data_IF_692414808432
#
_entry.id   IF_692414808432
#
_cell.length_a   1.000
_cell.length_b   1.000
_cell.length_c   1.000
_cell.angle_alpha   90.00
_cell.angle_beta   90.00
_cell.angle_gamma   90.00
#
_symmetry.space_group_name_H-M   'P 1'
#
loop_
_entity.id
_entity.type
_entity.pdbx_description
1 polymer ?
#
# COMPACT_ATOMS: atom_id res chain seq x y z
N UNK A 1 -7.64 19.57 -9.17
CA UNK A 1 -6.54 18.54 -8.25
C UNK A 1 -5.41 19.34 -8.10
N UNK A 2 -5.03 19.99 -6.79
CA UNK A 2 -4.15 20.81 -7.07
C UNK A 2 -2.57 19.81 -6.09
N UNK A 3 -2.14 18.55 -6.74
CA UNK A 3 -1.45 17.73 -6.45
C UNK A 3 -0.18 18.24 -5.57
N UNK A 4 0.14 18.69 -4.90
CA UNK A 4 1.19 19.44 -4.40
C UNK A 4 2.76 18.36 -4.24
N UNK A 5 2.31 16.92 -3.59
CA UNK A 5 3.58 16.08 -2.94
C UNK A 5 3.43 14.76 -3.63
N UNK A 6 4.42 14.33 -4.06
CA UNK A 6 4.30 13.27 -4.63
C UNK A 6 5.28 12.20 -4.11
N UNK A 7 4.83 11.30 -3.41
CA UNK A 7 5.76 10.02 -3.08
C UNK A 7 5.78 8.92 -3.86
N UNK A 8 7.05 8.93 -4.52
CA UNK A 8 7.62 8.05 -5.20
C UNK A 8 8.81 7.05 -4.78
N UNK A 9 7.86 6.00 -5.05
CA UNK A 9 8.59 4.56 -4.71
C UNK A 9 10.47 4.60 -5.35
N UNK A 10 11.61 4.87 -4.79
CA UNK A 10 12.88 4.97 -5.84
C UNK A 10 13.64 3.28 -5.35
N UNK A 11 13.04 2.48 -4.73
CA UNK A 11 13.63 1.25 -3.96
C UNK A 11 13.02 0.15 -3.89
N UNK A 12 12.77 -1.06 -4.39
CA UNK A 12 12.11 -2.19 -3.38
C UNK A 12 13.56 -3.28 -3.53
N UNK A 13 13.13 -3.38 -1.73
CA UNK A 13 14.27 -4.36 -1.30
C UNK A 13 13.84 -5.48 -0.64
N UNK A 14 13.93 -6.79 -1.14
CA UNK A 14 13.99 -7.85 -0.01
C UNK A 14 14.87 -8.87 0.39
N UNK A 15 14.30 -9.92 0.82
CA UNK A 15 15.65 -11.04 1.26
C UNK A 15 15.15 -12.21 0.13
N UNK A 16 15.93 -12.99 -0.68
CA UNK A 16 16.20 -13.67 -1.48
C UNK A 16 15.88 -14.87 -0.93
N UNK A 17 14.59 -15.70 -1.18
CA UNK A 17 14.07 -16.70 -0.21
C UNK A 17 15.29 -17.88 -0.52
N UNK A 18 16.07 -18.44 -1.18
CA UNK A 18 16.87 -19.01 -1.65
C UNK A 18 18.78 -19.08 -0.99
N UNK A 19 18.59 -18.00 -1.16
CA UNK A 19 20.52 -17.66 -0.91
C UNK A 19 20.16 -16.85 0.92
N UNK A 20 18.77 -16.27 0.74
CA UNK A 20 19.03 -14.88 2.20
C UNK A 20 19.62 -13.84 2.07
N UNK A 21 19.98 -13.46 0.79
CA UNK A 21 21.22 -12.05 0.54
C UNK A 21 19.93 -10.97 0.63
N UNK A 22 19.96 -9.98 1.45
CA UNK A 22 19.60 -8.54 0.92
C UNK A 22 19.87 -8.18 -0.35
N UNK A 23 18.78 -8.06 -1.53
CA UNK A 23 18.90 -7.20 -2.50
C UNK A 23 17.65 -6.60 -3.29
N UNK A 24 18.39 -5.55 -3.62
CA UNK A 24 17.00 -4.61 -4.33
C UNK A 24 16.25 -5.94 -5.36
N UNK A 25 15.26 -5.89 -5.63
CA UNK A 25 14.15 -6.17 -6.40
C UNK A 25 13.78 -5.14 -7.64
N UNK A 26 13.42 -4.06 -7.26
CA UNK A 26 13.68 -2.76 -8.20
C UNK A 26 14.17 -1.60 -7.75
N UNK A 27 14.70 -1.01 -8.87
CA UNK A 27 15.42 0.60 -8.71
C UNK A 27 15.06 1.70 -9.90
N UNK A 28 13.98 2.77 -9.46
CA UNK A 28 13.49 3.41 -10.12
C UNK A 28 15.10 4.38 -10.50
N UNK A 29 15.19 3.98 -12.18
CA UNK A 29 16.29 4.86 -12.61
C UNK A 29 15.65 6.46 -13.71
N UNK A 30 15.98 7.41 -12.86
CA UNK A 30 15.56 8.80 -13.16
C UNK A 30 16.16 8.88 -14.75
N UNK A 31 15.23 8.88 -15.14
CA UNK A 31 16.06 9.44 -16.72
C UNK A 31 15.55 10.57 -16.94
N UNK A 32 14.07 11.02 -16.67
CA UNK A 32 13.99 12.54 -16.84
C UNK A 32 13.24 12.75 -15.58
N UNK A 33 13.88 13.90 -14.92
CA UNK A 33 12.76 14.60 -13.62
C UNK A 33 11.98 15.74 -13.94
N UNK A 34 11.88 16.07 -14.76
CA UNK A 34 11.04 17.43 -15.84
C UNK A 34 9.95 17.22 -15.25
N UNK A 35 9.31 16.02 -15.11
CA UNK A 35 7.71 15.82 -14.64
C UNK A 35 7.09 16.04 -12.76
N UNK A 36 8.17 16.70 -12.41
CA UNK A 36 8.04 16.27 -10.79
C UNK A 36 8.91 17.61 -10.16
N UNK A 37 9.86 18.36 -10.77
CA UNK A 37 10.06 19.38 -10.79
C UNK A 37 9.52 20.75 -9.79
N UNK A 38 8.12 20.45 -10.16
CA UNK A 38 7.18 21.80 -9.57
C UNK A 38 6.80 21.41 -8.59
N UNK A 39 6.58 20.34 -7.73
CA UNK A 39 6.23 19.33 -6.73
C UNK A 39 7.04 19.33 -5.95
N UNK A 40 6.64 18.74 -4.67
CA UNK A 40 7.43 18.53 -3.45
C UNK A 40 7.51 16.69 -4.11
N UNK A 41 8.85 16.50 -4.06
CA UNK A 41 8.98 15.02 -3.87
C UNK A 41 9.35 14.40 -2.52
N UNK A 42 8.63 13.23 -1.96
CA UNK A 42 9.27 12.44 -1.46
C UNK A 42 9.85 10.82 -1.61
N UNK A 43 11.01 10.35 -1.87
CA UNK A 43 11.23 9.43 -2.17
C UNK A 43 10.83 8.54 -0.82
N UNK A 44 10.29 6.95 -1.51
CA UNK A 44 9.78 6.41 -0.79
C UNK A 44 10.81 4.60 -0.88
N UNK A 45 11.07 4.13 -0.20
CA UNK A 45 11.57 2.50 0.34
C UNK A 45 11.21 1.49 0.80
N UNK A 46 10.29 0.90 -0.48
CA UNK A 46 9.89 -0.55 0.06
C UNK A 46 10.94 -1.80 0.33
N UNK A 47 10.46 -2.21 2.01
CA UNK A 47 11.12 -3.24 2.11
C UNK A 47 10.79 -4.15 2.55
N UNK A 48 10.84 -5.68 2.22
CA UNK A 48 9.81 -6.42 3.01
C UNK A 48 10.28 -7.33 4.18
N UNK A 49 9.06 -7.67 4.77
CA UNK A 49 9.01 -7.87 5.84
C UNK A 49 10.60 -9.01 6.84
N UNK A 50 10.79 -9.87 5.68
CA UNK A 50 11.50 -11.10 6.08
C UNK A 50 12.81 -10.69 5.74
N UNK A 51 13.07 -9.28 5.09
CA UNK A 51 14.61 -8.47 5.50
C UNK A 51 15.20 -8.42 6.95
N UNK A 52 13.78 -8.45 7.94
CA UNK A 52 14.09 -7.84 9.37
C UNK A 52 14.08 -8.71 10.11
N UNK A 53 13.54 -10.34 9.24
CA UNK A 53 13.58 -11.59 10.29
C UNK A 53 15.41 -11.85 10.46
N UNK A 54 15.78 -12.25 12.31
CA UNK A 54 16.96 -12.67 12.59
C UNK A 54 17.94 -11.88 11.34
N UNK A 55 17.85 -10.78 11.60
CA UNK A 55 19.07 -9.80 10.53
C UNK A 55 20.11 -9.43 11.86
N UNK A 56 21.49 -9.24 11.54
CA UNK A 56 22.07 -9.10 12.31
C UNK A 56 22.02 -7.67 12.40
N UNK A 57 22.75 -6.69 13.74
CA UNK A 57 23.02 -5.73 13.97
C UNK A 57 23.92 -4.85 12.94
N UNK A 58 24.77 -5.79 12.73
CA UNK A 58 26.13 -5.16 11.64
C UNK A 58 25.31 -5.14 9.80
N UNK A 59 24.40 -5.86 9.49
CA UNK A 59 23.83 -5.88 8.44
C UNK A 59 22.32 -5.47 8.74
N UNK A 60 21.74 -4.85 9.68
CA UNK A 60 21.40 -3.72 9.98
C UNK A 60 21.61 -2.24 9.58
N UNK A 61 22.98 -1.92 10.40
CA UNK A 61 23.55 -0.31 10.04
C UNK A 61 24.04 -0.59 8.76
N UNK A 62 24.18 -1.72 7.98
CA UNK A 62 25.21 -1.93 6.65
C UNK A 62 23.62 -1.35 5.47
N UNK A 63 22.50 -1.96 5.97
CA UNK A 63 21.02 -1.57 5.32
C UNK A 63 20.77 -0.17 4.94
N UNK A 64 20.95 0.20 6.48
CA UNK A 64 20.57 1.73 6.50
C UNK A 64 21.66 2.58 5.91
N UNK A 65 22.77 2.26 5.69
CA UNK A 65 23.73 2.99 4.70
C UNK A 65 23.41 3.16 3.33
N UNK A 66 23.12 1.75 3.11
CA UNK A 66 22.83 2.11 1.43
C UNK A 66 21.84 2.41 1.05
N UNK A 67 20.51 2.46 2.10
CA UNK A 67 19.53 3.01 1.80
C UNK A 67 19.50 4.92 1.52
N UNK A 68 20.16 5.03 2.92
CA UNK A 68 20.66 6.11 2.73
C UNK A 68 21.64 6.71 1.47
N UNK A 69 22.41 6.06 1.20
CA UNK A 69 23.29 6.04 -0.23
C UNK A 69 22.49 6.26 -1.42
N UNK A 70 21.53 5.73 -1.68
CA UNK A 70 20.36 5.92 -2.88
C UNK A 70 19.41 6.97 -2.83
N UNK A 71 18.90 7.17 -1.33
CA UNK A 71 18.33 8.28 -1.14
C UNK A 71 18.94 9.78 -1.59
N UNK A 72 20.48 10.09 -1.54
CA UNK A 72 21.08 10.70 -1.91
C UNK A 72 20.66 11.48 -3.18
N UNK A 73 20.47 9.99 -4.47
CA UNK A 73 20.29 10.26 -5.70
C UNK A 73 18.87 11.43 -5.84
N UNK A 74 18.32 11.46 -4.86
CA UNK A 74 16.76 12.02 -5.12
C UNK A 74 16.80 13.55 -4.13
N UNK A 75 17.90 13.85 -3.74
CA UNK A 75 18.16 15.09 -3.13
C UNK A 75 18.34 16.18 -4.22
N UNK A 76 17.26 17.30 -3.70
CA UNK A 76 17.57 17.55 -2.26
C UNK A 76 15.49 17.01 -1.90
N UNK A 77 15.73 16.37 -0.43
CA UNK A 77 14.00 16.36 -0.11
C UNK A 77 13.70 16.52 1.30
N UNK A 78 12.98 17.12 1.82
CA UNK A 78 12.34 17.26 2.99
C UNK A 78 11.89 16.35 4.10
N UNK A 79 11.69 14.82 3.20
CA UNK A 79 10.59 13.99 3.69
C UNK A 79 11.26 12.74 3.16
N UNK A 80 11.59 11.47 3.60
CA UNK A 80 11.87 10.28 3.06
C UNK A 80 11.02 9.37 4.25
N UNK A 81 10.32 8.00 2.98
CA UNK A 81 9.43 7.38 3.80
C UNK A 81 10.25 5.82 3.87
N UNK A 82 10.16 5.41 4.52
CA UNK A 82 9.55 3.79 4.96
C UNK A 82 8.53 3.16 4.57
N UNK A 83 8.57 2.25 3.72
CA UNK A 83 7.29 1.24 3.75
C UNK A 83 7.93 -0.66 4.16
N UNK A 84 7.40 -0.35 5.34
CA UNK A 84 7.04 -1.96 5.58
C UNK A 84 6.43 -2.60 6.18
N UNK A 85 5.92 -3.59 5.96
CA UNK A 85 4.82 -4.39 6.62
C UNK A 85 5.55 -5.25 8.21
N UNK A 86 5.90 -3.64 9.52
CA UNK A 86 6.56 -5.21 10.34
C UNK A 86 5.60 -5.88 10.88
N UNK A 87 5.80 -7.02 12.00
CA UNK A 87 4.97 -7.46 12.46
C UNK A 87 5.78 -7.76 14.06
N UNK A 88 4.77 -7.87 15.29
CA UNK A 88 5.57 -8.01 16.52
C UNK A 88 6.97 -8.93 16.31
N UNK A 89 7.46 -9.97 15.76
CA UNK A 89 8.57 -10.62 15.53
C UNK A 89 9.37 -9.65 15.22
N UNK A 90 9.04 -8.65 14.18
CA UNK A 90 10.33 -8.18 13.38
C UNK A 90 10.49 -6.40 13.96
N UNK A 91 9.58 -6.28 14.86
CA UNK A 91 9.66 -5.04 15.55
C UNK A 91 11.10 -4.47 15.76
N UNK A 92 11.02 -5.23 16.80
CA UNK A 92 12.65 -5.17 16.84
C UNK A 92 14.12 -4.44 16.37
N UNK A 93 13.89 -5.42 15.20
CA UNK A 93 14.80 -5.23 13.88
C UNK A 93 14.65 -3.99 13.10
N UNK A 94 13.64 -3.48 12.57
CA UNK A 94 12.75 -2.69 12.32
C UNK A 94 12.95 -1.42 12.56
N UNK A 95 12.79 -1.25 13.75
CA UNK A 95 13.13 0.22 14.47
C UNK A 95 14.28 0.09 14.94
N UNK A 96 14.94 -0.85 15.45
CA UNK A 96 16.97 -0.49 15.49
C UNK A 96 17.30 0.26 13.87
N UNK A 97 16.82 -0.39 13.01
CA UNK A 97 16.63 0.11 11.39
C UNK A 97 16.49 1.31 10.62
N UNK A 98 14.79 1.74 11.71
CA UNK A 98 14.90 2.89 10.92
C UNK A 98 15.83 3.80 12.13
N UNK A 99 16.21 4.04 13.47
CA UNK A 99 17.10 4.65 14.17
C UNK A 99 18.46 4.85 13.49
N UNK A 100 19.00 3.70 13.25
CA UNK A 100 19.86 3.77 12.00
C UNK A 100 20.12 4.85 11.11
N UNK A 101 18.68 4.51 10.18
CA UNK A 101 18.69 5.07 8.93
C UNK A 101 18.89 6.67 9.47
N UNK A 102 17.67 7.04 10.36
CA UNK A 102 17.52 8.23 11.07
C UNK A 102 19.09 9.30 10.62
N UNK A 103 20.05 8.58 11.42
CA UNK A 103 21.42 9.11 11.27
C UNK A 103 22.60 9.12 10.30
N UNK A 104 21.64 8.33 9.53
CA UNK A 104 22.81 8.47 7.71
C UNK A 104 21.71 9.60 6.85
N UNK A 105 20.71 10.08 7.06
CA UNK A 105 19.80 10.95 6.24
C UNK A 105 20.78 12.31 7.14
N UNK A 106 20.34 13.20 6.26
CA UNK A 106 20.67 14.65 6.91
C UNK A 106 19.65 15.19 7.80
N UNK A 107 20.29 16.15 8.75
CA UNK A 107 19.61 15.93 10.20
C UNK A 107 18.76 16.55 10.29
N UNK A 108 17.75 17.73 9.12
CA UNK A 108 16.75 18.34 9.03
C UNK A 108 15.47 17.13 8.40
N UNK A 109 15.91 15.81 8.03
CA UNK A 109 15.20 15.09 7.42
C UNK A 109 13.91 14.43 8.28
N UNK A 110 12.73 15.11 7.19
CA UNK A 110 11.63 14.07 8.32
C UNK A 110 11.33 12.76 7.88
N UNK A 111 11.70 11.83 8.82
CA UNK A 111 11.63 10.44 8.62
C UNK A 111 9.97 10.08 8.85
N UNK A 112 9.82 9.32 7.52
CA UNK A 112 8.24 9.23 7.77
C UNK A 112 7.93 7.18 7.87
N UNK A 113 6.78 6.62 8.25
CA UNK A 113 6.99 5.28 8.00
C UNK A 113 5.40 4.88 7.00
N UNK A 114 5.07 4.42 6.86
CA UNK A 114 3.84 3.39 6.01
C UNK A 114 3.16 2.90 7.43
N UNK A 115 1.34 2.70 8.21
CA UNK A 115 1.38 2.42 9.24
C UNK A 115 -0.35 1.75 8.31
N UNK A 116 -0.11 0.07 8.81
CA UNK A 116 -1.03 -0.68 8.27
C UNK A 116 -2.30 -0.75 9.83
N UNK A 117 -3.79 -0.81 8.89
CA UNK A 117 -5.12 -0.73 10.00
C UNK A 117 -4.30 -1.57 11.24
N UNK A 118 -4.04 -2.77 11.11
CA UNK A 118 -3.65 -3.59 12.70
C UNK A 118 -2.68 -3.25 13.15
N UNK A 119 -1.35 -2.49 12.53
CA UNK A 119 -0.33 -1.77 13.56
C UNK A 119 -0.83 -0.30 13.83
N UNK A 120 -2.00 -0.13 14.05
CA UNK A 120 -2.17 1.70 14.51
C UNK A 120 -3.27 0.80 15.50
N UNK A 121 -4.23 0.03 15.11
CA UNK A 121 -5.06 -0.88 16.27
C UNK A 121 -4.16 -1.76 17.63
N UNK A 122 -3.34 -1.88 17.22
CA UNK A 122 -2.70 -2.56 18.54
C UNK A 122 -0.98 -2.13 18.62
N UNK A 123 -0.94 -1.15 19.38
CA UNK A 123 0.27 -0.59 19.04
C UNK A 123 1.53 -0.92 20.35
N UNK A 124 0.69 -1.46 21.24
CA UNK A 124 1.05 -2.17 22.33
C UNK A 124 1.48 -3.66 21.80
N UNK A 125 1.12 -4.18 21.28
CA UNK A 125 2.24 -5.26 20.76
C UNK A 125 2.87 -5.16 19.06
N UNK A 126 2.38 -4.30 18.48
CA UNK A 126 3.20 -4.03 16.91
C UNK A 126 4.18 -2.78 17.01
N UNK A 127 3.86 -2.06 18.68
CA UNK A 127 4.87 -0.79 18.80
C UNK A 127 4.56 0.09 17.34
N UNK A 128 5.29 1.47 18.04
CA UNK A 128 5.24 2.76 17.35
C UNK A 128 6.80 2.94 16.89
N UNK A 129 6.72 3.06 15.40
CA UNK A 129 8.04 3.58 14.53
C UNK A 129 8.50 4.99 15.01
N UNK A 130 9.85 4.42 15.45
CA UNK A 130 10.40 5.78 15.66
C UNK A 130 10.93 6.94 14.98
N UNK A 131 9.74 7.61 14.01
CA UNK A 131 10.06 8.40 12.86
C UNK A 131 9.07 9.30 13.82
N UNK A 132 9.54 10.27 12.54
CA UNK A 132 8.68 11.72 12.88
C UNK A 132 7.54 12.19 12.51
N UNK A 133 6.61 10.67 11.91
CA UNK A 133 5.29 10.76 10.85
C UNK A 133 4.77 9.49 10.50
N UNK A 134 3.48 9.07 10.74
CA UNK A 134 3.00 7.84 10.24
C UNK A 134 2.45 8.34 9.05
N UNK A 135 2.11 7.21 7.86
CA UNK A 135 1.14 7.19 6.64
C UNK A 135 0.34 5.99 7.00
N UNK A 136 -1.06 5.94 7.21
CA UNK A 136 -1.98 5.08 7.91
C UNK A 136 -2.55 4.72 6.12
N UNK A 137 -2.37 3.41 6.20
CA UNK A 137 -2.92 2.95 4.60
C UNK A 137 -4.08 2.35 5.29
N UNK A 138 -5.09 3.37 4.77
CA UNK A 138 -6.42 2.89 5.18
C UNK A 138 -7.42 2.02 3.97
N UNK A 139 -6.46 0.71 3.90
CA UNK A 139 -7.04 0.08 2.60
C UNK A 139 -6.53 -1.41 3.11
N UNK A 140 -6.47 -2.73 2.19
CA UNK A 140 -6.74 -3.52 2.13
C UNK A 140 -6.85 -4.24 4.04
N UNK A 141 -8.12 -4.31 3.97
CA UNK A 141 -8.71 -4.66 4.79
C UNK A 141 -9.52 -6.09 4.83
N UNK A 142 -9.24 -6.45 4.09
CA UNK A 142 -9.85 -7.99 3.57
C UNK A 142 -9.18 -8.86 3.66
N UNK A 143 -9.17 -10.04 3.99
CA UNK A 143 -8.05 -11.46 4.05
C UNK A 143 -7.50 -11.64 2.38
N UNK A 144 -6.68 -11.72 2.01
CA UNK A 144 -5.96 -11.78 0.76
C UNK A 144 -6.06 -13.26 0.36
N UNK A 145 -5.72 -14.02 1.42
CA UNK A 145 -5.73 -15.68 1.37
C UNK A 145 -7.41 -16.34 1.31
N UNK A 146 -8.60 -15.38 1.33
CA UNK A 146 -9.85 -15.77 1.11
C UNK A 146 -10.53 -15.62 -0.11
N UNK A 147 -11.07 -16.94 -0.30
CA UNK A 147 -11.72 -16.53 -1.81
C UNK A 147 -13.68 -16.11 -1.37
N UNK A 148 -13.63 -14.76 -0.57
CA UNK A 148 -13.94 -14.14 -0.10
C UNK A 148 -15.35 -13.28 -1.06
N UNK A 149 -16.66 -13.27 -1.18
CA UNK A 149 -17.49 -12.20 -2.06
C UNK A 149 -17.29 -10.64 -1.70
N UNK A 150 -16.67 -10.56 -1.02
CA UNK A 150 -16.28 -8.66 -0.47
C UNK A 150 -14.97 -8.41 -1.08
N UNK A 151 -15.05 -7.29 -1.53
CA UNK A 151 -13.59 -6.57 -1.73
C UNK A 151 -12.62 -6.35 -0.83
N UNK A 152 -11.52 -7.23 -1.19
CA UNK A 152 -10.53 -7.28 -0.34
C UNK A 152 -9.62 -5.56 0.03
N UNK A 153 -9.88 -4.70 -1.14
CA UNK A 153 -8.91 -3.65 -1.09
C UNK A 153 -9.40 -2.69 -0.21
N UNK A 154 -10.66 -2.61 0.41
CA UNK A 154 -11.86 -2.17 1.11
C UNK A 154 -12.72 -2.29 1.20
N UNK A 155 -13.60 -2.53 2.41
CA UNK A 155 -14.86 -3.18 3.00
C UNK A 155 -15.45 -2.32 4.33
N UNK A 156 -16.10 -1.47 4.19
CA UNK A 156 -16.99 -0.60 5.28
C UNK A 156 -17.19 -1.63 6.55
N UNK A 157 -17.14 -2.87 6.30
CA UNK A 157 -17.35 -3.73 7.96
C UNK A 157 -16.35 -4.28 8.49
N UNK A 158 -15.01 -4.51 7.56
CA UNK A 158 -13.88 -4.66 7.63
C UNK A 158 -13.06 -3.89 8.21
N UNK A 159 -12.93 -2.43 7.99
CA UNK A 159 -12.37 -1.27 8.48
C UNK A 159 -12.78 -0.75 9.33
N UNK A 160 -14.20 -1.16 10.03
CA UNK A 160 -15.33 -1.23 11.45
C UNK A 160 -14.25 -1.36 12.26
N UNK A 161 -14.15 -2.51 12.21
CA UNK A 161 -13.26 -3.72 12.99
C UNK A 161 -11.93 -3.42 13.33
N UNK A 162 -10.93 -2.32 12.21
CA UNK A 162 -9.91 -2.01 12.81
C UNK A 162 -10.21 -0.56 13.60
N UNK A 163 -11.17 0.30 13.46
CA UNK A 163 -11.76 1.18 14.23
C UNK A 163 -12.27 1.10 15.62
N UNK A 164 -12.97 0.04 15.62
CA UNK A 164 -13.32 -0.62 17.22
C UNK A 164 -11.74 -0.97 17.61
N UNK A 165 -11.64 -0.02 18.83
CA UNK A 165 -10.55 -0.27 19.23
C UNK A 165 -9.20 0.12 19.08
N UNK A 166 -9.14 0.84 18.36
CA UNK A 166 -7.71 1.53 18.42
C UNK A 166 -7.69 2.82 19.29
N UNK A 167 -6.72 3.20 19.40
CA UNK A 167 -6.74 4.24 20.15
C UNK A 167 -7.14 5.74 19.82
N UNK A 168 -7.49 6.01 20.92
CA UNK A 168 -8.66 7.27 20.81
C UNK A 168 -7.23 8.63 20.66
N UNK A 169 -5.80 8.38 21.03
CA UNK A 169 -4.62 9.01 20.76
C UNK A 169 -3.54 8.10 19.95
N UNK A 170 -2.66 7.97 19.05
CA UNK A 170 -1.76 7.05 18.91
C UNK A 170 -0.23 8.41 18.51
N UNK A 171 0.55 7.69 19.54
CA UNK A 171 1.98 8.51 19.88
C UNK A 171 2.34 8.99 18.78
N UNK A 172 2.13 8.89 17.50
CA UNK A 172 2.72 9.73 16.08
C UNK A 172 2.05 10.28 15.38
N UNK A 173 2.03 11.52 15.07
CA UNK A 173 1.13 12.71 13.66
C UNK A 173 0.93 11.28 12.79
N UNK A 174 -0.40 11.22 11.86
CA UNK A 174 -0.46 10.22 11.35
C UNK A 174 -1.43 11.52 10.06
N UNK A 175 -0.62 10.70 8.96
CA UNK A 175 -1.29 11.26 7.65
C UNK A 175 -2.31 10.27 7.13
N UNK A 176 -3.02 10.18 6.17
CA UNK A 176 -3.92 9.22 5.63
C UNK A 176 -3.51 8.55 4.20
N UNK A 177 -3.26 7.21 3.77
CA UNK A 177 -3.38 7.07 2.23
C UNK A 177 -4.90 6.38 2.19
N UNK A 178 -6.02 6.62 0.78
CA UNK A 178 -6.65 6.27 0.71
C UNK A 178 -6.26 5.28 -0.83
N UNK A 179 -7.37 4.08 -0.90
CA UNK A 179 -7.01 3.13 -2.18
C UNK A 179 -7.70 3.75 -3.81
N UNK A 180 -6.43 4.02 -5.05
CA UNK A 180 -7.21 4.08 -5.85
C UNK A 180 -6.77 2.98 -6.78
N UNK A 181 -6.57 1.67 -6.45
CA UNK A 181 -5.95 0.72 -7.46
C UNK A 181 -7.41 -0.34 -7.35
N UNK A 182 -7.23 -1.64 -8.23
CA UNK A 182 -7.53 -2.34 -8.46
C UNK A 182 -6.13 -3.49 -8.46
N UNK A 183 -6.74 -5.03 -7.90
CA UNK A 183 -5.88 -6.36 -8.03
C UNK A 183 -7.25 -7.57 -8.62
N UNK A 184 -6.40 -8.89 -8.94
CA UNK A 184 -6.81 -9.47 -9.11
C UNK A 184 -6.28 -10.80 -8.10
N UNK A 185 -6.88 -11.45 -7.23
CA UNK A 185 -6.56 -12.66 -6.43
C UNK A 185 -7.34 -13.87 -7.79
N UNK A 186 -6.06 -14.70 -8.01
CA UNK A 186 -6.35 -15.93 -8.16
C UNK A 186 -6.20 -16.87 -7.74
N UNK A 187 -7.57 -18.01 -7.61
CA UNK A 187 -7.28 -19.30 -6.24
C UNK A 187 -7.28 -20.40 -7.49
N UNK A 188 -6.28 -21.10 -7.44
CA UNK A 188 -6.37 -22.24 -7.61
C UNK A 188 -6.27 -23.87 -6.88
N UNK A 189 -7.51 -24.54 -7.26
CA UNK A 189 -7.72 -25.56 -6.32
C UNK A 189 -8.09 -24.86 -4.58
N UNK A 190 -8.58 -23.56 -4.55
CA UNK A 190 -8.81 -22.77 -3.41
C UNK A 190 -7.85 -22.48 -2.60
N UNK A 191 -6.90 -22.13 -3.24
CA UNK A 191 -5.96 -21.74 -2.61
C UNK A 191 -5.34 -20.51 -3.68
N UNK A 192 -4.53 -19.63 -2.86
CA UNK A 192 -4.66 -18.48 -3.44
C UNK A 192 -3.09 -18.31 -3.89
N UNK A 193 -2.95 -18.44 -5.40
CA UNK A 193 -2.17 -18.91 -6.31
C UNK A 193 -1.04 -17.68 -6.40
N UNK A 194 -1.80 -16.42 -7.02
CA UNK A 194 -1.41 -14.79 -7.57
C UNK A 194 -2.28 -13.86 -7.22
N UNK A 195 -1.36 -12.75 -6.99
CA UNK A 195 -2.28 -11.61 -7.22
C UNK A 195 -1.64 -10.88 -8.66
N UNK A 196 -2.66 -10.46 -9.26
CA UNK A 196 -2.10 -9.91 -10.90
C UNK A 196 -2.31 -8.68 -10.68
N UNK A 197 -1.84 -7.22 -10.47
CA UNK A 197 -2.19 -5.54 -10.42
C UNK A 197 -2.54 -5.37 -11.30
N UNK A 198 -3.60 -4.41 -11.25
CA UNK A 198 -4.44 -3.52 -11.71
C UNK A 198 -3.61 -2.24 -12.87
N UNK A 199 -4.63 -2.01 -13.39
CA UNK A 199 -5.49 -1.89 -13.97
C UNK A 199 -5.96 -3.46 -14.57
N UNK A 200 -7.18 -3.98 -14.54
CA UNK A 200 -7.17 -5.64 -15.64
C UNK A 200 -8.41 -4.89 -16.24
N UNK A 201 -8.39 -5.72 -18.01
CA UNK A 201 -9.13 -5.76 -18.89
C UNK A 201 -10.53 -5.99 -18.64
N UNK A 202 -11.10 -5.31 -17.97
CA UNK A 202 -12.56 -5.80 -17.22
C UNK A 202 -13.60 -6.06 -18.54
N UNK A 203 -13.43 -5.15 -19.60
CA UNK A 203 -13.79 -5.53 -20.98
C UNK A 203 -14.00 -6.69 -21.98
N UNK A 204 -12.80 -7.07 -22.22
CA UNK A 204 -12.23 -8.10 -22.77
C UNK A 204 -12.80 -9.42 -21.63
N UNK A 205 -12.61 -9.56 -20.24
CA UNK A 205 -12.85 -10.60 -19.19
C UNK A 205 -14.27 -10.42 -19.51
N UNK A 206 -15.16 -10.20 -19.47
CA UNK A 206 -16.61 -9.67 -19.94
C UNK A 206 -17.12 -10.24 -21.56
N UNK A 207 -16.46 -9.61 -22.65
CA UNK A 207 -16.61 -10.11 -23.91
C UNK A 207 -16.19 -11.70 -24.04
N UNK A 208 -15.10 -11.90 -23.86
CA UNK A 208 -14.06 -12.93 -24.44
C UNK A 208 -14.53 -14.00 -24.60
N UNK A 209 -15.93 -15.29 -23.41
CA UNK A 209 -16.29 -16.22 -23.25
C UNK A 209 -15.62 -16.94 -23.04
N UNK A 210 -14.34 -16.73 -22.18
CA UNK A 210 -13.37 -17.66 -21.48
C UNK A 210 -13.53 -17.09 -19.91
N UNK A 211 -14.49 -16.35 -19.40
CA UNK A 211 -15.24 -16.22 -17.92
C UNK A 211 -16.32 -16.27 -17.74
N UNK A 212 -16.60 -16.82 -16.37
CA UNK A 212 -17.82 -16.83 -16.08
C UNK A 212 -18.03 -16.06 -14.65
N UNK A 213 -19.34 -15.02 -15.22
CA UNK A 213 -19.26 -14.14 -14.00
C UNK A 213 -20.03 -15.13 -12.45
N UNK A 214 -19.60 -14.67 -11.35
CA UNK A 214 -20.36 -15.15 -9.82
C UNK A 214 -21.17 -13.56 -9.50
N UNK A 215 -22.17 -13.46 -9.79
CA UNK A 215 -22.59 -11.93 -9.10
C UNK A 215 -22.67 -12.45 -7.80
N UNK A 216 -22.59 -11.10 -6.66
CA UNK A 216 -22.82 -11.17 -5.59
C UNK A 216 -23.68 -9.90 -5.12
N UNK A 217 -24.25 -9.82 -3.52
CA UNK A 217 -25.34 -9.34 -3.50
C UNK A 217 -25.17 -8.70 -2.32
N UNK A 218 -23.36 -8.54 -2.40
CA UNK A 218 -22.73 -7.86 -1.18
C UNK A 218 -22.83 -6.18 -2.02
N UNK A 219 -23.02 -5.25 -0.69
CA UNK A 219 -23.36 -3.86 -1.10
C UNK A 219 -22.00 -3.42 -1.73
N UNK A 220 -21.26 -3.99 -1.34
CA UNK A 220 -19.54 -3.49 -1.48
C UNK A 220 -18.26 -4.71 -2.40
N UNK A 221 -18.74 -5.58 -3.31
CA UNK A 221 -18.78 -6.42 -3.56
C UNK A 221 -17.43 -6.65 -4.57
N UNK A 222 -16.30 -7.94 -4.09
CA UNK A 222 -15.20 -8.32 -5.18
C UNK A 222 -16.49 -8.64 -6.71
N UNK A 223 -16.29 -8.48 -8.19
CA UNK A 223 -16.42 -9.03 -8.85
C UNK A 223 -15.70 -10.77 -8.87
N UNK A 224 -16.74 -11.61 -9.04
CA UNK A 224 -15.85 -13.22 -8.62
C UNK A 224 -15.83 -13.98 -10.15
N UNK A 225 -15.09 -14.89 -10.95
CA UNK A 225 -15.16 -14.81 -11.84
C UNK A 225 -14.60 -16.51 -11.89
N UNK A 226 -15.16 -17.45 -12.60
CA UNK A 226 -14.24 -18.58 -13.10
C UNK A 226 -13.76 -18.35 -14.21
N UNK A 227 -12.68 -19.08 -14.91
CA UNK A 227 -11.99 -19.29 -15.91
C UNK A 227 -12.80 -20.66 -16.68
N UNK A 228 -13.32 -20.66 -17.72
CA UNK A 228 -13.90 -21.77 -18.70
C UNK A 228 -13.46 -22.10 -19.44
N UNK A 229 -12.50 -21.53 -20.43
CA UNK A 229 -10.82 -21.74 -20.97
C UNK A 229 -9.57 -21.47 -20.65
N UNK A 230 -8.47 -22.18 -21.07
CA UNK A 230 -7.23 -21.59 -20.77
C UNK A 230 -6.88 -20.70 -21.47
N UNK A 231 -6.56 -19.41 -20.44
CA UNK A 231 -5.97 -17.85 -20.96
C UNK A 231 -4.93 -17.45 -20.20
N UNK A 232 -4.77 -16.20 -20.76
CA UNK A 232 -3.64 -15.59 -20.02
C UNK A 232 -3.95 -13.95 -19.57
N UNK A 233 -4.00 -13.95 -17.93
CA UNK A 233 -4.12 -12.55 -17.70
C UNK A 233 -3.10 -11.70 -16.80
N UNK A 234 -2.40 -10.87 -17.03
CA UNK A 234 -0.90 -9.58 -16.86
C UNK A 234 0.01 -10.74 -16.72
N UNK A 235 0.17 -11.56 -17.98
CA UNK A 235 1.23 -12.47 -18.39
C UNK A 235 1.39 -13.89 -17.67
N UNK A 236 -0.04 -13.67 -16.97
CA UNK A 236 -0.13 -15.50 -16.34
C UNK A 236 -0.89 -16.46 -16.62
N UNK A 237 -0.18 -17.76 -16.93
CA UNK A 237 -1.07 -18.42 -17.97
C UNK A 237 -2.68 -18.98 -16.40
N UNK A 238 -4.03 -19.11 -16.94
CA UNK A 238 -5.00 -19.49 -16.19
C UNK A 238 -5.68 -20.39 -16.90
N UNK A 239 -5.98 -21.29 -15.90
CA UNK A 239 -6.67 -22.61 -16.04
C UNK A 239 -8.00 -22.76 -16.29
N UNK A 240 -8.53 -23.94 -17.03
CA UNK A 240 -9.71 -23.78 -16.86
C UNK A 240 -10.56 -24.62 -15.20
N UNK A 241 -11.41 -23.69 -14.09
CA UNK A 241 -11.41 -23.95 -13.53
C UNK A 241 -10.73 -22.82 -12.12
N UNK A 242 -9.54 -22.04 -12.49
CA UNK A 242 -9.28 -20.75 -11.66
C UNK A 242 -10.50 -20.20 -11.13
N UNK A 243 -10.58 -19.47 -10.32
CA UNK A 243 -10.80 -18.63 -9.89
C UNK A 243 -10.66 -16.83 -9.67
N UNK A 244 -11.34 -16.19 -10.24
CA UNK A 244 -10.71 -14.97 -9.61
C UNK A 244 -11.68 -14.44 -9.17
N UNK A 245 -10.79 -13.21 -7.77
CA UNK A 245 -12.16 -12.35 -7.05
C UNK A 245 -10.86 -11.45 -7.10
N UNK A 246 -11.87 -10.37 -8.34
CA UNK A 246 -11.63 -9.01 -8.95
C UNK A 246 -11.70 -7.75 -7.49
N UNK A 247 -10.71 -7.00 -7.51
CA UNK A 247 -11.14 -6.16 -6.09
C UNK A 247 -10.95 -4.75 -6.56
N UNK A 248 -11.69 -4.01 -7.09
CA UNK A 248 -11.30 -2.43 -7.44
C UNK A 248 -12.47 -1.77 -6.76
N UNK A 249 -11.49 -0.01 -6.17
CA UNK A 249 -12.25 0.56 -5.53
C UNK A 249 -13.24 1.47 -6.80
N UNK A 250 -14.70 1.78 -6.38
CA UNK A 250 -15.57 2.54 -6.34
C UNK A 250 -15.60 3.86 -6.07
N UNK A 251 -16.09 5.22 -7.12
CA UNK A 251 -15.95 6.26 -6.44
C UNK A 251 -17.18 6.04 -5.18
N UNK A 252 -17.83 5.15 -4.81
CA UNK A 252 -18.81 5.32 -4.03
C UNK A 252 -18.30 4.93 -2.54
N UNK A 253 -17.20 3.54 -2.74
CA UNK A 253 -16.67 2.85 -1.64
C UNK A 253 -15.39 3.89 -1.26
N UNK A 254 -15.24 4.71 -1.90
CA UNK A 254 -13.74 6.01 -2.01
C UNK A 254 -14.71 6.83 -0.78
N UNK A 255 -15.74 7.06 -1.34
CA UNK A 255 -16.93 8.10 -0.79
C UNK A 255 -16.66 7.49 1.19
N UNK A 256 -17.40 6.17 0.74
CA UNK A 256 -17.19 5.13 2.51
C UNK A 256 -15.71 5.41 3.17
N UNK A 257 -15.03 5.11 2.23
CA UNK A 257 -13.61 5.25 2.95
C UNK A 257 -13.20 6.57 3.77
N UNK A 258 -13.42 7.45 2.94
CA UNK A 258 -13.32 8.67 3.42
C UNK A 258 -13.88 9.25 4.65
N UNK A 259 -15.61 8.66 4.34
CA UNK A 259 -16.50 9.00 5.91
C UNK A 259 -16.14 7.84 7.14
N UNK A 260 -15.57 7.08 6.87
CA UNK A 260 -14.97 6.15 7.72
C UNK A 260 -13.84 6.73 8.33
N UNK A 261 -12.61 7.02 7.59
CA UNK A 261 -11.31 7.66 8.11
C UNK A 261 -11.68 8.90 8.87
N UNK A 262 -12.53 9.58 9.03
CA UNK A 262 -13.09 10.62 10.11
C UNK A 262 -12.40 9.95 11.67
N UNK A 263 -12.85 8.74 11.63
CA UNK A 263 -12.80 8.80 13.14
C UNK A 263 -11.43 8.24 13.36
N UNK A 264 -10.35 8.23 12.53
CA UNK A 264 -9.41 7.92 13.13
C UNK A 264 -8.26 9.46 13.48
N UNK A 265 -7.46 9.34 14.55
CA UNK A 265 -6.82 9.61 15.14
C UNK A 265 -5.92 10.61 13.67
N UNK A 266 -6.01 11.36 13.17
CA UNK A 266 -5.24 12.24 12.11
C UNK A 266 -4.48 13.43 12.81
N UNK A 267 -3.37 13.60 12.21
CA UNK A 267 -2.71 15.11 12.86
C UNK A 267 -3.55 16.44 12.23
N UNK A 268 -3.22 16.94 12.60
CA UNK A 268 -4.18 18.50 12.09
C UNK A 268 -3.55 18.62 11.02
N UNK A 269 -2.47 19.06 10.49
CA UNK A 269 -2.24 19.12 9.61
C UNK A 269 -1.83 17.73 8.40
N UNK A 270 -2.40 16.79 8.43
CA UNK A 270 -2.46 15.44 7.71
C UNK A 270 -2.63 15.48 6.42
N UNK A 271 -1.56 14.94 5.26
CA UNK A 271 -2.04 15.10 4.07
C UNK A 271 -2.25 13.62 3.63
N UNK A 272 -3.01 13.88 3.07
CA UNK A 272 -4.07 12.72 2.68
C UNK A 272 -3.79 12.32 0.85
N UNK A 273 -3.16 11.10 1.09
CA UNK A 273 -2.40 10.51 -0.49
C UNK A 273 -3.47 9.38 -0.97
N UNK A 274 -3.08 9.47 -2.03
CA UNK A 274 -4.17 8.61 -2.89
C UNK A 274 -3.07 7.35 -3.58
N UNK A 275 -3.26 6.18 -3.05
CA UNK A 275 -2.92 4.99 -3.97
C UNK A 275 -3.06 4.30 -4.31
N UNK A 276 -2.66 3.70 -5.72
CA UNK A 276 -1.86 3.90 -6.27
C UNK A 276 -2.34 5.34 -7.43
N UNK A 277 -1.86 6.04 -7.55
CA UNK A 277 -1.41 7.47 -8.79
C UNK A 277 -1.55 6.74 -10.12
N UNK A 278 -0.73 5.68 -10.61
CA UNK A 278 -0.24 5.15 -11.44
C UNK A 278 -1.83 4.37 -12.31
N UNK A 279 -2.95 3.98 -11.22
CA UNK A 279 -4.57 3.53 -11.77
C UNK A 279 -5.53 4.55 -11.73
N UNK A 280 -4.80 5.96 -11.58
CA UNK A 280 -5.45 6.90 -11.52
C UNK A 280 -5.61 7.46 -12.84
N UNK A 281 -6.02 6.80 -13.97
CA UNK A 281 -6.57 7.08 -15.28
C UNK A 281 -7.50 7.95 -14.88
N UNK A 282 -7.47 9.25 -15.46
CA UNK A 282 -8.71 10.06 -15.59
C UNK A 282 -9.96 9.48 -15.69
N UNK A 283 -10.15 8.13 -16.29
CA UNK A 283 -11.23 7.36 -16.92
C UNK A 283 -11.83 7.32 -15.61
N UNK A 284 -11.12 7.10 -14.59
CA UNK A 284 -12.18 6.18 -13.60
C UNK A 284 -12.13 7.16 -11.80
N UNK A 285 -11.35 8.43 -11.69
CA UNK A 285 -11.55 8.97 -10.52
C UNK A 285 -11.61 10.87 -11.07
N UNK A 286 -12.39 11.34 -11.00
CA UNK A 286 -12.16 12.98 -11.67
C UNK A 286 -11.34 13.84 -10.26
N UNK A 287 -11.04 14.59 -10.75
CA UNK A 287 -10.25 15.81 -9.78
C UNK A 287 -11.37 16.16 -8.94
N UNK A 288 -12.45 16.45 -9.44
CA UNK A 288 -13.75 16.58 -8.50
C UNK A 288 -14.01 15.60 -7.34
N UNK A 289 -14.37 14.36 -7.67
CA UNK A 289 -14.45 13.11 -6.96
C UNK A 289 -13.22 13.70 -5.89
N UNK A 290 -12.07 13.31 -6.23
CA UNK A 290 -10.70 13.56 -5.04
C UNK A 290 -11.27 15.03 -4.65
N UNK A 291 -11.06 15.63 -4.90
CA UNK A 291 -11.03 17.30 -3.85
C UNK A 291 -12.26 17.04 -2.81
N UNK A 292 -13.64 16.36 -3.44
CA UNK A 292 -14.30 16.11 -2.22
C UNK A 292 -14.10 15.37 -1.07
N UNK A 293 -13.64 13.72 -1.48
CA UNK A 293 -13.41 12.81 -0.67
C UNK A 293 -11.85 13.41 0.47
N UNK A 294 -11.25 14.54 -0.23
CA UNK A 294 -10.49 15.35 0.90
C UNK A 294 -11.42 16.03 1.78
N UNK A 295 -12.49 16.51 1.12
CA UNK A 295 -13.29 17.56 2.32
C UNK A 295 -13.90 16.82 2.96
N UNK A 296 -14.52 15.56 3.04
CA UNK A 296 -14.99 14.38 3.41
C UNK A 296 -14.45 14.20 4.91
N UNK A 297 -12.63 13.78 4.99
CA UNK A 297 -12.03 13.35 5.51
C UNK A 297 -11.77 14.91 6.66
N UNK A 298 -12.06 16.13 6.05
CA UNK A 298 -11.15 17.02 6.67
C UNK A 298 -11.97 17.79 7.93
N UNK A 299 -13.41 17.75 7.44
CA UNK A 299 -14.63 17.89 8.15
C UNK A 299 -15.54 16.81 9.00
#
# INVERSE_FOLDING_TARGET
MNCNTLYIKILDIGKNASSGIIEPYARLELRDSSLWRSREVIPCVFITNEVFDAISLEKNEWLAVKIASVARDFAPFQEFQVDCDWTAGTRQSYFLFLKNLRKKLPEHTILSATIRLHQYKFPQKTGVPPVNRGMLMCYNTGDVDEESKRNSIFHPEDCRKYLEGAPKQYALPLDLALPLFSWAQVFREGELWKIIPGPLPMAEIRSGGKYREHPSLDPFPAQLWEVQEGTFLGGHYLRPGDRLRVSAVSAKLLMESARLARQLDLAEDARLAFFHLGIANKEHFSAQQLDQVCKIVRN
#
